data_IF_829318280101
#
_entry.id   IF_829318280101
#
_cell.length_a   1.000
_cell.length_b   1.000
_cell.length_c   1.000
_cell.angle_alpha   90.00
_cell.angle_beta   90.00
_cell.angle_gamma   90.00
#
_symmetry.space_group_name_H-M   'P 1'
#
loop_
_entity.id
_entity.type
_entity.pdbx_description
1 polymer ?
#
# COMPACT_ATOMS: atom_id res chain seq x y z
N UNK A 1 -3.79 16.25 15.25
CA UNK A 1 -2.61 15.60 14.04
C UNK A 1 -3.28 14.04 13.92
N UNK A 2 -3.55 13.56 12.84
CA UNK A 2 -4.01 12.27 12.84
C UNK A 2 -2.35 11.60 11.84
N UNK A 3 -1.71 10.36 12.39
CA UNK A 3 -0.80 10.01 11.78
C UNK A 3 -1.51 8.80 11.33
N UNK A 4 -1.20 8.67 9.90
CA UNK A 4 -1.82 7.46 8.96
C UNK A 4 -0.78 6.89 8.17
N UNK A 5 -1.25 5.76 7.19
CA UNK A 5 -0.36 4.58 6.93
C UNK A 5 -0.68 4.77 5.54
N UNK A 6 0.25 4.26 4.59
CA UNK A 6 0.08 3.73 3.14
C UNK A 6 1.33 2.04 3.67
N UNK A 7 -0.02 1.36 3.38
CA UNK A 7 0.85 -0.18 3.73
C UNK A 7 0.93 -0.77 2.05
N UNK A 8 2.22 -1.84 1.98
CA UNK A 8 2.30 -2.17 0.83
C UNK A 8 2.91 -3.98 1.02
N UNK A 9 3.65 -4.06 -0.09
CA UNK A 9 4.19 -5.16 0.19
C UNK A 9 5.39 -4.60 -0.59
N UNK A 10 5.84 -6.15 0.03
CA UNK A 10 7.70 -5.86 -0.55
C UNK A 10 8.24 -5.52 -2.03
N UNK A 11 7.14 -6.77 -2.89
CA UNK A 11 7.52 -6.46 -4.54
C UNK A 11 6.86 -5.58 -5.08
N UNK A 12 6.06 -4.65 -4.08
CA UNK A 12 5.90 -3.06 -5.01
C UNK A 12 6.57 -2.01 -4.30
N UNK A 13 7.19 -1.94 -3.22
CA UNK A 13 8.85 -1.31 -2.92
C UNK A 13 9.29 -0.71 -4.18
N UNK A 14 10.17 -1.37 -4.63
CA UNK A 14 10.68 -1.08 -5.81
C UNK A 14 10.57 0.25 -6.32
N UNK A 15 8.84 0.21 -7.20
CA UNK A 15 8.14 0.90 -7.90
C UNK A 15 7.98 1.80 -7.12
N UNK A 16 7.88 2.34 -5.59
CA UNK A 16 7.82 3.11 -4.74
C UNK A 16 8.53 4.30 -4.49
N UNK A 17 9.71 3.44 -4.33
CA UNK A 17 11.22 4.11 -4.13
C UNK A 17 11.61 4.51 -5.35
N UNK A 18 11.77 3.78 -6.61
CA UNK A 18 12.22 4.63 -8.15
C UNK A 18 11.02 5.62 -8.17
N UNK A 19 10.69 5.85 -8.01
CA UNK A 19 9.58 6.83 -8.49
C UNK A 19 9.59 7.79 -7.14
N UNK A 20 9.61 7.92 -6.13
CA UNK A 20 9.66 8.36 -5.05
C UNK A 20 8.59 8.64 -4.41
N UNK A 21 7.12 8.50 -5.40
CA UNK A 21 6.01 8.64 -5.00
C UNK A 21 4.83 7.66 -4.99
N UNK A 22 3.87 7.49 -3.76
CA UNK A 22 2.69 6.13 -3.87
C UNK A 22 1.85 6.57 -4.87
N UNK A 23 1.84 5.72 -6.16
CA UNK A 23 1.30 5.87 -7.17
C UNK A 23 -0.67 5.60 -7.00
N UNK A 24 -0.99 6.24 -7.58
CA UNK A 24 -2.60 5.74 -8.41
C UNK A 24 -3.03 4.68 -8.73
N UNK A 25 -3.82 3.60 -8.40
CA UNK A 25 -3.98 2.41 -8.66
C UNK A 25 -3.93 2.19 -10.50
N UNK A 26 -4.20 2.90 -11.07
CA UNK A 26 -4.15 3.29 -12.49
C UNK A 26 -2.91 3.07 -13.16
N UNK A 27 -1.99 3.32 -12.20
CA UNK A 27 -0.61 3.43 -12.66
C UNK A 27 0.07 1.99 -12.16
N UNK A 28 -0.18 1.44 -11.28
CA UNK A 28 0.40 0.02 -10.87
C UNK A 28 0.02 -1.06 -11.51
N UNK A 29 -0.76 -1.23 -12.44
CA UNK A 29 -0.90 -2.03 -13.14
C UNK A 29 -1.64 -3.09 -13.32
N UNK A 30 -2.64 -3.00 -11.38
CA UNK A 30 -3.88 -3.84 -10.81
C UNK A 30 -5.14 -3.19 -11.57
N UNK A 31 -5.30 -3.16 -13.02
CA UNK A 31 -6.77 -3.00 -13.62
C UNK A 31 -7.66 -3.93 -13.66
N UNK A 32 -8.09 -4.19 -11.97
CA UNK A 32 -9.32 -5.09 -12.40
C UNK A 32 -10.74 -4.56 -12.89
N UNK A 33 -10.90 -3.17 -13.19
CA UNK A 33 -11.96 -2.77 -13.50
C UNK A 33 -11.31 -0.75 -13.92
N UNK A 34 -11.74 -0.49 -15.49
CA UNK A 34 -11.41 0.83 -15.75
C UNK A 34 -11.99 1.93 -14.95
N UNK A 35 -11.35 2.61 -14.45
CA UNK A 35 -12.27 4.05 -14.39
C UNK A 35 -13.28 4.27 -13.04
N UNK A 36 -13.56 3.32 -11.71
CA UNK A 36 -13.77 3.16 -10.65
C UNK A 36 -12.90 3.69 -8.92
N UNK A 37 -11.86 3.06 -9.30
CA UNK A 37 -10.93 3.64 -8.16
C UNK A 37 -9.88 3.89 -8.40
N UNK A 38 -9.33 5.29 -8.95
CA UNK A 38 -8.01 5.56 -9.07
C UNK A 38 -7.57 6.16 -7.72
N UNK A 39 -7.07 5.68 -7.21
CA UNK A 39 -6.64 7.03 -5.72
C UNK A 39 -5.22 5.99 -5.18
N UNK A 40 -4.31 7.20 -4.46
CA UNK A 40 -3.56 6.55 -3.73
C UNK A 40 -4.11 6.06 -2.48
N UNK A 41 -4.33 4.87 -1.58
CA UNK A 41 -4.76 4.53 -0.80
C UNK A 41 -3.98 4.62 0.45
N UNK A 42 -4.51 5.07 2.03
CA UNK A 42 -4.35 5.46 3.08
C UNK A 42 -5.19 4.43 3.98
N UNK A 43 -4.52 4.62 5.36
CA UNK A 43 -5.53 4.36 6.39
C UNK A 43 -4.99 4.56 7.59
N UNK A 44 -5.58 4.32 9.27
CA UNK A 44 -5.55 5.13 9.94
C UNK A 44 -4.49 3.54 10.62
N UNK A 45 -4.13 3.56 11.87
CA UNK A 45 -3.18 2.25 12.21
C UNK A 45 -3.84 1.00 12.27
N UNK A 46 -3.38 -0.20 11.90
CA UNK A 46 -4.51 -1.12 11.45
C UNK A 46 -3.50 -2.33 10.95
N UNK A 47 -3.81 -3.30 11.01
CA UNK A 47 -2.84 -4.70 10.89
C UNK A 47 -3.68 -4.91 9.21
N UNK A 48 -2.71 -4.45 8.46
CA UNK A 48 -2.91 -4.49 6.84
C UNK A 48 -4.50 -4.59 6.17
N UNK A 49 -4.89 -3.99 5.31
CA UNK A 49 -6.29 -3.96 4.69
C UNK A 49 -6.40 -5.55 4.35
N UNK A 50 -7.30 -5.84 4.55
CA UNK A 50 -7.42 -7.43 4.31
C UNK A 50 -8.02 -7.76 2.70
N UNK A 51 -8.62 -6.37 2.62
CA UNK A 51 -9.09 -6.48 0.99
C UNK A 51 -7.11 -6.52 0.00
N UNK A 52 -6.52 -5.68 1.16
CA UNK A 52 -5.08 -5.51 -0.13
C UNK A 52 -4.62 -6.73 0.26
N UNK A 53 -4.87 -7.67 0.96
CA UNK A 53 -3.89 -8.78 0.65
C UNK A 53 -3.51 -9.16 -0.62
N UNK A 54 -2.53 -9.72 -0.87
CA UNK A 54 -2.45 -10.58 -2.24
C UNK A 54 -3.03 -11.89 -1.86
N UNK A 55 -3.37 -12.90 -3.50
CA UNK A 55 -3.96 -14.04 -3.05
C UNK A 55 -2.60 -14.94 -3.36
N UNK A 56 -2.02 -15.64 -2.39
CA UNK A 56 -1.06 -16.91 -2.45
C UNK A 56 -1.49 -18.13 -2.42
N UNK A 57 -1.40 -19.12 -3.76
CA UNK A 57 -1.86 -20.38 -3.62
C UNK A 57 -1.61 -21.38 -2.38
N UNK A 58 -0.35 -20.77 -1.65
CA UNK A 58 0.04 -21.93 -0.51
C UNK A 58 -0.51 -21.11 0.89
N UNK A 59 -1.28 -20.28 0.65
CA UNK A 59 -2.26 -19.55 1.77
C UNK A 59 -3.35 -19.17 1.60
N UNK A 60 -4.42 -20.37 0.98
CA UNK A 60 -5.44 -20.27 0.71
C UNK A 60 -6.47 -19.36 1.36
N UNK A 61 -5.94 -18.76 3.05
CA UNK A 61 -6.62 -17.85 4.00
C UNK A 61 -6.58 -16.46 2.92
N UNK A 62 -5.61 -16.81 2.52
CA UNK A 62 -5.37 -15.12 1.58
C UNK A 62 -6.49 -14.82 0.29
N UNK A 63 -6.79 -15.76 0.15
CA UNK A 63 -7.80 -15.17 -0.97
C UNK A 63 -8.59 -14.64 -0.89
N UNK A 64 -9.24 -13.79 -0.93
CA UNK A 64 -10.47 -12.44 -0.15
C UNK A 64 -12.48 -13.83 -0.85
N UNK A 65 -11.66 -14.41 -2.07
CA UNK A 65 -13.21 -14.57 -2.38
C UNK A 65 -14.19 -15.99 -1.83
N UNK A 66 -12.75 -16.82 -1.36
CA UNK A 66 -12.97 -17.83 -0.87
C UNK A 66 -13.84 -17.64 0.61
N UNK A 67 -13.24 -16.02 1.42
CA UNK A 67 -13.80 -16.14 2.66
C UNK A 67 -14.91 -14.91 2.84
N UNK A 68 -15.43 -14.66 1.42
CA UNK A 68 -16.99 -13.64 1.18
C UNK A 68 -18.55 -14.31 1.65
N UNK A 69 -18.20 -14.62 2.99
CA UNK A 69 -19.33 -14.96 3.34
C UNK A 69 -19.31 -16.15 4.72
N UNK A 70 -17.71 -16.46 5.19
CA UNK A 70 -18.08 -17.46 6.28
C UNK A 70 -16.82 -16.81 7.25
N UNK A 71 -16.80 -17.88 8.45
CA UNK A 71 -15.85 -16.91 9.67
C UNK A 71 -14.44 -16.77 9.08
N UNK A 72 -14.17 -15.32 8.88
CA UNK A 72 -13.16 -14.38 8.90
C UNK A 72 -11.43 -15.30 9.35
N UNK A 73 -11.16 -16.23 8.17
CA UNK A 73 -9.70 -16.72 8.36
C UNK A 73 -8.40 -15.94 8.99
N UNK A 74 -7.86 -16.46 9.76
CA UNK A 74 -6.53 -15.68 10.46
C UNK A 74 -5.08 -16.10 9.54
N UNK A 75 -4.91 -14.44 8.74
CA UNK A 75 -3.78 -14.93 8.13
C UNK A 75 -2.46 -14.35 8.73
N UNK A 76 -1.80 -15.43 9.02
CA UNK A 76 -0.17 -15.05 9.37
C UNK A 76 0.11 -14.15 8.50
N UNK A 77 0.58 -12.87 9.15
CA UNK A 77 1.82 -11.85 8.18
C UNK A 77 2.37 -12.06 8.30
N UNK A 78 3.68 -12.89 8.97
CA UNK A 78 5.09 -13.15 9.04
C UNK A 78 5.25 -14.40 7.66
N UNK A 79 4.10 -15.15 7.89
CA UNK A 79 4.29 -15.94 7.13
C UNK A 79 4.05 -15.33 5.99
N UNK A 80 2.90 -14.24 5.35
CA UNK A 80 2.57 -13.62 3.87
C UNK A 80 4.21 -13.01 3.82
N UNK A 81 4.89 -12.49 5.02
CA UNK A 81 5.64 -11.58 4.82
C UNK A 81 6.32 -12.29 3.44
N UNK A 82 6.97 -13.73 3.93
CA UNK A 82 8.06 -14.61 3.28
C UNK A 82 7.64 -14.86 2.10
N UNK A 83 6.38 -14.66 2.03
CA UNK A 83 6.01 -14.55 0.07
C UNK A 83 5.76 -13.55 -0.77
N UNK A 84 6.24 -12.64 0.17
CA UNK A 84 5.38 -11.07 -0.64
C UNK A 84 6.69 -10.19 -0.61
N UNK A 85 8.08 -10.58 -0.29
CA UNK A 85 9.07 -10.29 -0.12
C UNK A 85 9.16 -8.79 1.62
N UNK A 86 8.26 -9.35 2.45
CA UNK A 86 8.00 -8.11 3.39
C UNK A 86 6.84 -7.56 3.27
N UNK A 87 5.81 -7.43 4.91
CA UNK A 87 5.24 -6.27 4.76
C UNK A 87 5.47 -4.96 5.65
N UNK A 88 5.37 -3.82 4.68
CA UNK A 88 5.72 -2.87 5.15
C UNK A 88 4.88 -1.66 4.72
N UNK A 89 5.54 -0.56 5.61
CA UNK A 89 3.99 0.65 5.23
C UNK A 89 4.76 1.83 5.23
N UNK A 90 4.43 2.86 4.72
CA UNK A 90 4.95 3.99 4.80
C UNK A 90 3.97 4.99 5.93
N UNK A 91 4.64 5.77 7.31
CA UNK A 91 4.02 6.25 8.18
C UNK A 91 4.10 7.91 7.82
N UNK A 92 3.20 8.68 8.18
CA UNK A 92 3.30 10.14 8.00
C UNK A 92 2.59 10.59 8.55
N UNK A 93 1.96 11.91 8.78
CA UNK A 93 1.49 13.22 9.53
C UNK A 93 0.40 13.35 8.32
N UNK A 94 -1.09 12.99 8.51
CA UNK A 94 -1.65 13.62 7.05
C UNK A 94 -1.90 15.09 6.89
N UNK A 95 -1.33 16.03 8.12
CA UNK A 95 -1.95 17.03 8.35
C UNK A 95 -0.72 17.83 6.96
N UNK A 96 0.74 17.39 6.92
CA UNK A 96 1.44 17.63 5.67
C UNK A 96 1.42 17.27 4.40
N UNK A 97 0.23 16.40 3.88
CA UNK A 97 -0.63 16.09 2.76
C UNK A 97 -1.56 16.77 2.95
N UNK A 98 -2.04 17.60 2.78
CA UNK A 98 -3.08 18.82 2.37
C UNK A 98 -4.21 18.24 1.50
N UNK A 99 -4.04 17.37 0.15
CA UNK A 99 -4.40 16.58 -0.53
C UNK A 99 -5.38 15.68 -0.10
N UNK A 100 -4.84 14.94 1.22
CA UNK A 100 -5.41 13.53 1.53
C UNK A 100 -6.68 13.83 2.18
N UNK A 101 -7.98 13.02 1.60
CA UNK A 101 -9.10 13.30 1.75
C UNK A 101 -9.44 11.92 2.74
N UNK A 102 -10.42 12.23 3.54
CA UNK A 102 -11.23 10.88 4.18
C UNK A 102 -11.63 10.52 3.09
N UNK A 103 -11.91 8.57 2.96
CA UNK A 103 -13.01 8.23 2.39
C UNK A 103 -14.17 8.22 2.52
N UNK A 104 -14.77 8.23 4.13
CA UNK A 104 -16.14 8.33 4.31
C UNK A 104 -16.08 9.57 4.67
N UNK A 105 -17.62 10.16 3.27
CA UNK A 105 -17.99 11.42 3.24
C UNK A 105 -17.54 12.06 2.30
N UNK A 106 -16.68 11.23 1.08
CA UNK A 106 -15.91 12.04 0.02
C UNK A 106 -16.93 11.85 -0.74
N UNK A 107 -16.83 13.12 -1.71
CA UNK A 107 -17.50 13.13 -3.33
C UNK A 107 -17.18 11.88 -3.98
N UNK A 108 -16.30 11.30 -3.86
CA UNK A 108 -15.63 10.00 -4.85
C UNK A 108 -16.40 9.03 -4.29
N UNK A 109 -16.58 8.63 -3.10
CA UNK A 109 -17.49 7.76 -2.25
C UNK A 109 -18.88 8.23 -2.81
N UNK A 110 -19.80 8.76 -3.04
CA UNK A 110 -20.67 9.59 -3.16
C UNK A 110 -20.80 8.92 -4.52
N UNK A 111 -20.14 9.33 -5.52
CA UNK A 111 -20.13 9.12 -6.93
C UNK A 111 -20.03 7.82 -7.41
N UNK A 112 -19.29 6.93 -6.45
CA UNK A 112 -18.94 5.65 -6.38
C UNK A 112 -20.41 4.45 -5.93
N UNK A 113 -20.92 4.97 -4.98
CA UNK A 113 -22.19 4.28 -4.63
C UNK A 113 -23.43 4.23 -5.13
N UNK A 114 -23.28 4.74 -6.11
CA UNK A 114 -24.01 4.88 -7.72
C UNK A 114 -23.80 4.11 -8.53
N UNK A 115 -23.13 3.40 -8.77
CA UNK A 115 -22.46 2.45 -9.73
C UNK A 115 -22.82 1.04 -8.63
N UNK A 116 -23.54 0.17 -9.62
CA UNK A 116 -23.27 -1.57 -8.84
C UNK A 116 -21.89 -1.84 -8.25
N UNK A 117 -20.89 -1.71 -9.18
CA UNK A 117 -19.75 -2.11 -8.46
C UNK A 117 -19.05 -1.84 -8.01
N UNK A 118 -19.35 -0.15 -7.14
CA UNK A 118 -18.94 0.58 -5.76
C UNK A 118 -19.97 0.11 -4.66
N UNK A 119 -21.01 -0.38 -5.22
CA UNK A 119 -21.86 -1.11 -3.78
C UNK A 119 -21.42 -2.42 -3.28
N UNK A 120 -20.62 -3.05 -4.46
CA UNK A 120 -20.10 -4.87 -4.42
C UNK A 120 -18.54 -4.41 -3.42
N UNK A 121 -18.13 -3.07 -4.39
CA UNK A 121 -16.39 -2.62 -3.35
C UNK A 121 -16.85 -2.84 -1.97
N UNK A 122 -17.88 -1.72 -1.47
CA UNK A 122 -18.26 -1.92 -0.39
C UNK A 122 -18.48 -3.14 0.50
N UNK A 123 -19.53 -3.39 -0.21
CA UNK A 123 -19.86 -4.74 0.68
C UNK A 123 -18.52 -5.65 1.10
N UNK A 124 -17.95 -5.88 0.08
CA UNK A 124 -16.59 -6.62 0.24
C UNK A 124 -15.80 -6.33 1.42
N UNK A 125 -15.49 -5.07 1.17
CA UNK A 125 -14.56 -4.31 2.40
C UNK A 125 -15.19 -4.68 3.63
N UNK A 126 -16.24 -4.35 4.11
CA UNK A 126 -17.00 -4.75 5.22
C UNK A 126 -17.06 -6.20 5.95
N UNK A 127 -17.40 -7.21 4.62
CA UNK A 127 -17.05 -8.18 4.81
C UNK A 127 -15.96 -9.11 5.08
N UNK A 128 -14.75 -8.47 4.47
CA UNK A 128 -13.85 -8.51 4.80
C UNK A 128 -13.50 -8.27 6.69
N UNK A 129 -13.62 -7.58 6.71
CA UNK A 129 -13.65 -6.56 7.71
C UNK A 129 -12.59 -5.45 8.08
N UNK A 130 -12.60 -4.56 6.97
CA UNK A 130 -11.77 -3.30 6.45
C UNK A 130 -12.47 -2.39 7.51
N UNK A 131 -11.70 -1.74 8.33
CA UNK A 131 -12.67 -0.34 9.04
C UNK A 131 -12.22 0.74 7.79
N UNK A 132 -13.45 1.20 6.53
CA UNK A 132 -13.73 2.03 5.71
C UNK A 132 -13.49 3.13 6.32
N UNK A 133 -14.62 3.59 7.50
CA UNK A 133 -14.41 4.71 8.38
C UNK A 133 -12.49 5.36 8.98
N UNK A 134 -11.67 4.79 8.48
CA UNK A 134 -10.53 4.94 8.98
C UNK A 134 -9.13 5.48 7.44
N UNK A 135 -10.42 5.14 6.59
CA UNK A 135 -9.74 5.16 5.28
C UNK A 135 -9.60 6.80 4.70
N UNK A 136 -8.35 6.64 4.00
CA UNK A 136 -7.90 7.92 3.23
C UNK A 136 -7.79 7.78 1.85
N UNK A 137 -7.91 8.86 0.60
CA UNK A 137 -7.02 8.89 -0.27
C UNK A 137 -7.06 10.01 -0.82
N UNK A 138 -5.88 10.22 -1.65
CA UNK A 138 -5.61 10.74 -2.99
C UNK A 138 -6.18 10.47 -4.07
N UNK A 139 -6.52 11.54 -4.94
CA UNK A 139 -6.91 11.16 -6.23
C UNK A 139 -5.24 11.64 -6.82
N UNK A 140 -4.42 12.22 -6.43
CA UNK A 140 -3.24 12.23 -7.20
C UNK A 140 -1.85 11.15 -6.30
N UNK A 141 -0.81 10.89 -7.82
CA UNK A 141 0.09 10.50 -6.76
C UNK A 141 0.87 11.39 -5.85
N UNK A 142 1.38 10.66 -4.71
CA UNK A 142 1.90 10.94 -3.50
C UNK A 142 3.26 10.93 -3.01
N UNK A 143 4.22 12.39 -2.99
CA UNK A 143 5.58 11.86 -2.43
C UNK A 143 5.51 11.10 -1.23
N UNK A 144 6.80 10.65 -1.15
CA UNK A 144 7.03 9.86 0.17
C UNK A 144 7.84 10.97 0.98
N UNK A 145 8.05 12.24 0.27
CA UNK A 145 9.20 12.83 1.18
C UNK A 145 8.03 13.08 2.48
N UNK A 146 8.62 13.47 3.67
CA UNK A 146 8.20 13.64 5.13
C UNK A 146 7.67 11.88 5.62
N UNK A 147 7.70 10.73 4.62
CA UNK A 147 7.49 9.48 5.24
C UNK A 147 8.57 8.55 5.91
N UNK A 148 8.02 7.86 7.35
CA UNK A 148 9.25 7.19 7.35
C UNK A 148 8.43 5.38 7.11
N UNK A 149 9.75 4.90 6.12
CA UNK A 149 9.70 3.37 5.88
C UNK A 149 9.41 2.30 6.84
N UNK A 150 8.78 1.71 7.35
CA UNK A 150 8.65 0.63 8.34
C UNK A 150 8.63 -0.51 7.61
N UNK A 151 9.42 -1.89 8.04
CA UNK A 151 8.98 -3.10 8.43
C UNK A 151 8.29 -3.45 9.33
N UNK A 152 6.83 -4.76 9.05
CA UNK A 152 6.70 -5.95 9.83
C UNK A 152 7.62 -6.80 10.32
N UNK A 153 7.92 -7.14 11.56
CA UNK A 153 9.38 -8.18 12.02
C UNK A 153 8.65 -8.97 13.45
N UNK A 154 9.00 -10.31 13.53
CA UNK A 154 8.04 -11.12 14.75
C UNK A 154 8.24 -9.75 16.25
N UNK A 155 8.85 -8.85 16.02
CA UNK A 155 9.11 -7.93 17.57
C UNK A 155 8.02 -6.62 17.07
N UNK A 156 7.44 -6.55 15.95
CA UNK A 156 6.63 -5.29 15.02
C UNK A 156 7.22 -4.91 14.35
N UNK A 157 6.72 -3.39 14.65
CA UNK A 157 7.17 -2.60 13.68
C UNK A 157 8.49 -1.65 13.50
N UNK A 158 9.23 -1.94 12.70
CA UNK A 158 10.98 -1.44 12.92
C UNK A 158 10.67 -0.39 11.43
N UNK A 159 11.53 0.54 11.92
CA UNK A 159 11.59 1.56 11.02
C UNK A 159 13.08 1.49 10.31
N UNK A 160 12.99 1.42 8.80
CA UNK A 160 14.10 1.72 7.86
C UNK A 160 14.89 2.46 7.35
N UNK A 161 13.85 3.45 6.90
CA UNK A 161 14.03 4.74 6.25
C UNK A 161 13.46 6.03 6.54
N UNK A 162 14.21 7.32 6.53
CA UNK A 162 13.16 8.46 6.50
C UNK A 162 13.60 9.02 5.37
N UNK A 163 12.05 9.66 4.06
CA UNK A 163 12.23 10.42 3.91
C UNK A 163 12.31 11.76 3.47
N UNK A 164 13.04 13.21 3.32
CA UNK A 164 13.05 14.13 3.76
C UNK A 164 12.93 14.76 2.16
N UNK A 165 11.98 16.00 2.27
CA UNK A 165 11.91 16.82 1.55
C UNK A 165 13.72 17.81 1.07
N UNK A 166 14.71 18.03 0.80
CA UNK A 166 15.69 18.71 0.65
C UNK A 166 15.89 19.24 -0.22
N UNK A 167 15.54 20.81 -0.56
CA UNK A 167 15.69 21.73 -1.68
C UNK A 167 14.75 20.89 -3.22
N UNK A 168 13.61 20.68 -2.98
CA UNK A 168 12.55 19.94 -3.35
C UNK A 168 12.96 17.94 -4.21
N UNK A 169 14.30 17.37 -3.80
CA UNK A 169 14.22 16.73 -3.91
C UNK A 169 14.03 15.65 -2.65
N UNK A 170 13.81 14.76 -3.26
CA UNK A 170 13.65 13.34 -1.78
C UNK A 170 14.91 12.52 -1.61
N UNK A 171 15.45 12.98 -0.19
CA UNK A 171 16.48 12.26 0.03
C UNK A 171 16.35 11.53 1.12
N UNK A 172 16.81 10.12 1.10
CA UNK A 172 16.97 9.03 2.03
C UNK A 172 17.96 9.34 3.01
N UNK A 173 17.28 9.45 4.44
CA UNK A 173 18.06 9.28 5.98
C UNK A 173 18.17 7.85 6.58
N UNK A 174 18.68 6.83 6.35
CA UNK A 174 19.32 5.87 6.35
C UNK A 174 20.33 5.45 7.44
N UNK A 175 20.93 6.08 7.63
CA UNK A 175 22.19 6.57 8.27
C UNK A 175 21.82 5.86 9.95
N UNK A 176 22.52 4.32 10.20
CA UNK A 176 22.08 3.63 11.73
C UNK A 176 20.47 2.60 11.40
N UNK A 177 20.03 2.42 10.05
CA UNK A 177 19.36 1.86 10.10
C UNK A 177 19.16 0.68 8.59
N UNK A 178 18.35 0.21 7.94
CA UNK A 178 18.48 -0.44 6.73
C UNK A 178 18.90 0.21 5.38
N UNK A 179 20.28 -0.53 4.31
CA UNK A 179 20.35 -0.43 3.62
C UNK A 179 19.36 -0.47 2.40
N UNK A 180 19.13 1.33 2.11
CA UNK A 180 17.72 1.77 1.12
C UNK A 180 18.16 1.08 -0.22
N UNK A 181 19.24 0.78 -0.89
CA UNK A 181 19.91 0.08 -2.12
C UNK A 181 19.23 -1.50 -2.38
N UNK A 182 19.92 -1.96 -0.52
CA UNK A 182 19.61 -3.62 -0.40
C UNK A 182 17.79 -3.72 -0.19
N UNK A 183 17.04 -2.72 0.20
CA UNK A 183 15.92 -2.88 -0.20
C UNK A 183 15.31 -3.02 -1.69
N UNK A 184 15.89 -1.85 -2.22
CA UNK A 184 15.06 -1.35 -3.31
C UNK A 184 15.27 -3.04 -3.96
N UNK A 185 16.75 -3.69 -4.11
CA UNK A 185 17.36 -5.02 -4.95
C UNK A 185 16.87 -6.09 -4.68
N UNK A 186 16.10 -6.30 -2.85
CA UNK A 186 15.48 -7.22 -2.29
C UNK A 186 14.10 -7.25 -3.16
N UNK A 187 13.51 -6.16 -3.32
CA UNK A 187 11.79 -5.66 -4.19
C UNK A 187 11.99 -6.10 -5.55
N UNK A 188 12.78 -5.56 -5.84
CA UNK A 188 12.94 -5.80 -7.67
C UNK A 188 13.15 -6.99 -7.80
N UNK A 189 14.39 -8.40 -7.26
CA UNK A 189 13.78 -9.56 -7.26
C UNK A 189 12.40 -10.21 -6.87
N UNK A 190 12.43 -9.99 -5.89
CA UNK A 190 11.22 -10.42 -5.42
C UNK A 190 9.91 -9.99 -6.35
N UNK A 191 9.97 -8.88 -7.66
CA UNK A 191 8.95 -8.56 -8.01
C UNK A 191 8.97 -9.61 -9.57
N UNK A 192 9.96 -9.89 -9.50
CA UNK A 192 10.37 -10.54 -10.91
C UNK A 192 10.03 -12.31 -10.25
N UNK A 193 10.03 -12.99 -9.10
CA UNK A 193 9.92 -14.09 -9.01
C UNK A 193 8.35 -14.38 -8.70
N UNK A 194 7.50 -13.29 -8.67
CA UNK A 194 5.91 -12.88 -8.52
C UNK A 194 5.56 -12.78 -9.68
N UNK A 195 6.05 -12.78 -10.87
CA UNK A 195 5.30 -12.46 -12.20
C UNK A 195 5.05 -11.31 -12.55
N UNK A 196 5.45 -10.27 -11.57
CA UNK A 196 5.21 -8.66 -11.68
C UNK A 196 5.66 -8.14 -12.83
N UNK A 197 4.88 -7.68 -13.70
CA UNK A 197 5.42 -6.68 -14.56
C UNK A 197 6.67 -5.52 -13.94
N UNK A 198 7.88 -5.40 -14.59
CA UNK A 198 9.10 -4.86 -14.04
C UNK A 198 8.48 -3.54 -15.12
N UNK A 199 8.53 -2.48 -14.92
CA UNK A 199 8.64 -1.14 -15.40
C UNK A 199 10.29 -1.05 -16.21
N UNK A 200 10.55 -0.79 -16.96
CA UNK A 200 11.27 -0.45 -18.01
C UNK A 200 11.51 1.39 -17.29
N UNK A 201 12.84 1.29 -16.46
CA UNK A 201 13.03 2.70 -15.93
C UNK A 201 13.90 3.01 -17.01
N UNK A 202 13.31 4.39 -17.75
CA UNK A 202 14.64 4.77 -18.10
C UNK A 202 15.71 5.04 -17.47
N UNK A 203 16.31 4.20 -17.10
CA UNK A 203 18.13 4.34 -16.60
C UNK A 203 18.45 5.72 -17.07
N UNK A 204 18.56 6.96 -16.61
CA UNK A 204 19.69 8.18 -17.43
C UNK A 204 21.05 7.28 -17.65
N UNK A 205 21.50 7.29 -18.74
CA UNK A 205 22.86 7.06 -19.37
C UNK A 205 23.56 8.75 -18.95
#
# INVERSE_FOLDING_TARGET
MSTIFHYTKGYNLFDILMSQEIKTEAVTGVRLHPSVTNFAWFTAEERFPRTALPHVPKMPETNLQLHLGTEKPHVDMLKLAGYVGGIWRFKFNRSEFKSIKTWIGSYHRQKLLKSPIGKINEMVAKKAGDKQELWFISSKAVSIAGMTLQQLTPQGWVDRADFKNQGGIVVVADAGKADISKIVTDSYLQRIKMGMPVLEFPIAA
#
